data_IF_688192363589
#
_entry.id   IF_688192363589
#
_cell.length_a   1.000
_cell.length_b   1.000
_cell.length_c   1.000
_cell.angle_alpha   90.00
_cell.angle_beta   90.00
_cell.angle_gamma   90.00
#
_symmetry.space_group_name_H-M   'P 1'
#
loop_
_entity.id
_entity.type
_entity.pdbx_description
1 polymer ?
#
# COMPACT_ATOMS: atom_id res chain seq x y z
N UNK A 1 -2.49 17.44 9.23
CA UNK A 1 -1.24 16.52 9.15
C UNK A 1 -1.41 15.27 10.39
N UNK A 2 -1.76 15.41 11.45
CA UNK A 2 -2.16 14.74 12.39
C UNK A 2 -2.99 13.01 11.95
N UNK A 3 -3.95 12.96 10.82
CA UNK A 3 -4.41 12.32 10.38
C UNK A 3 -3.86 10.68 9.87
N UNK A 4 -2.16 11.25 9.38
CA UNK A 4 -1.70 9.76 9.05
C UNK A 4 -1.13 9.26 10.15
N UNK A 5 -1.11 9.45 11.47
CA UNK A 5 -0.46 8.84 12.49
C UNK A 5 -1.51 8.08 13.19
N UNK A 6 -2.77 8.60 12.64
CA UNK A 6 -4.04 7.58 12.99
C UNK A 6 -4.83 6.68 11.74
N UNK A 7 -3.89 6.50 10.66
CA UNK A 7 -4.46 5.46 9.73
C UNK A 7 -3.94 4.43 10.72
N UNK A 8 -4.79 3.49 10.14
CA UNK A 8 -4.64 1.76 11.10
C UNK A 8 -4.18 1.10 8.95
N UNK A 9 -3.48 0.05 9.51
CA UNK A 9 -3.85 -1.35 8.38
C UNK A 9 -2.72 -0.47 7.09
N UNK A 10 -3.23 -1.62 6.26
CA UNK A 10 -2.13 -1.07 4.75
C UNK A 10 -1.83 -0.41 3.83
N UNK A 11 -3.25 0.03 3.98
CA UNK A 11 -3.51 1.02 2.46
C UNK A 11 -4.25 2.32 3.19
N UNK A 12 -4.61 2.32 4.64
CA UNK A 12 -5.53 3.62 5.04
C UNK A 12 -4.27 4.91 5.30
N UNK A 13 -2.83 4.90 5.36
CA UNK A 13 -1.88 6.12 4.97
C UNK A 13 -2.04 6.47 3.50
N UNK A 14 -1.91 5.67 2.28
CA UNK A 14 -2.09 6.12 1.09
C UNK A 14 -2.50 6.71 0.16
N UNK A 15 -3.66 7.27 0.40
CA UNK A 15 -4.68 8.38 0.41
C UNK A 15 -4.27 9.84 0.53
N UNK A 16 -3.23 10.05 1.75
CA UNK A 16 -2.45 10.92 1.91
C UNK A 16 -1.28 11.36 1.05
N UNK A 17 -1.12 12.33 0.66
CA UNK A 17 0.17 13.45 -0.23
C UNK A 17 1.33 12.99 0.92
N UNK A 18 1.32 12.51 2.25
CA UNK A 18 2.62 12.59 2.91
C UNK A 18 3.21 11.01 2.77
N UNK A 19 2.34 10.11 2.11
CA UNK A 19 2.44 8.86 1.92
C UNK A 19 3.74 9.30 0.61
N UNK A 20 2.65 9.40 -0.30
CA UNK A 20 3.63 9.58 -1.72
C UNK A 20 5.12 10.40 -1.33
N UNK A 21 4.96 11.46 -0.63
CA UNK A 21 6.43 12.03 -0.57
C UNK A 21 7.49 11.42 0.40
N UNK A 22 6.70 11.15 1.10
CA UNK A 22 7.58 10.43 2.01
C UNK A 22 8.46 8.70 1.48
N UNK A 23 7.41 8.14 0.53
CA UNK A 23 8.20 7.45 -0.79
C UNK A 23 9.39 7.76 -1.47
N UNK A 24 8.51 8.63 -2.06
CA UNK A 24 10.14 10.00 -2.70
C UNK A 24 11.28 10.08 -2.34
N UNK A 25 11.31 10.89 -1.03
CA UNK A 25 12.31 10.50 -0.22
C UNK A 25 13.32 9.64 0.03
N UNK A 26 12.35 8.81 0.91
CA UNK A 26 13.08 7.76 1.36
C UNK A 26 13.61 6.61 -0.39
N UNK A 27 13.23 6.26 -1.23
CA UNK A 27 13.72 5.77 -2.29
C UNK A 27 14.80 6.68 -3.31
N UNK A 28 14.94 8.56 -3.11
CA UNK A 28 15.96 9.09 -3.39
C UNK A 28 17.16 8.95 -2.32
N UNK A 29 17.20 8.43 -0.88
CA UNK A 29 18.10 8.09 -0.24
C UNK A 29 18.90 7.17 -0.14
N UNK A 30 17.71 6.17 -0.67
CA UNK A 30 17.97 4.69 -0.80
C UNK A 30 19.05 4.12 -2.21
N UNK A 31 18.66 5.17 -3.25
CA UNK A 31 19.54 5.34 -4.32
C UNK A 31 21.01 6.07 -3.81
N UNK A 32 21.04 7.39 -3.08
CA UNK A 32 22.10 8.62 -2.78
C UNK A 32 23.21 7.14 -1.92
N UNK A 33 22.62 6.63 -1.15
CA UNK A 33 23.13 5.56 -0.26
C UNK A 33 23.67 4.61 -0.94
N UNK A 34 23.31 4.08 -2.22
CA UNK A 34 23.83 2.74 -2.46
C UNK A 34 22.93 1.49 -2.20
N UNK A 35 21.79 1.76 -1.39
CA UNK A 35 21.28 0.48 -0.35
C UNK A 35 20.39 -0.14 -1.02
N UNK A 36 20.57 -1.10 -0.88
CA UNK A 36 19.33 -2.64 -1.82
C UNK A 36 18.21 -2.36 -1.28
N UNK A 37 16.91 -2.68 -1.82
CA UNK A 37 15.77 -3.10 -1.81
C UNK A 37 15.41 -3.78 -0.15
N UNK A 38 14.37 -3.10 0.43
CA UNK A 38 14.03 -4.22 1.85
C UNK A 38 13.31 -5.45 0.86
N UNK A 39 13.24 -6.14 1.96
CA UNK A 39 12.18 -7.52 1.36
C UNK A 39 11.24 -6.77 1.61
N UNK A 40 10.45 -5.61 2.20
CA UNK A 40 8.92 -5.10 2.32
C UNK A 40 8.73 -4.31 0.77
N UNK A 41 9.83 -4.18 0.13
CA UNK A 41 9.72 -3.21 -0.69
C UNK A 41 9.64 -4.45 -2.50
N UNK A 42 10.61 -5.27 -2.06
CA UNK A 42 10.28 -6.32 -3.35
C UNK A 42 8.69 -7.02 -3.09
N UNK A 43 8.42 -7.86 -1.68
CA UNK A 43 6.94 -8.06 -1.26
C UNK A 43 5.88 -7.67 -2.19
N UNK A 44 5.83 -5.83 -1.86
CA UNK A 44 5.01 -5.72 -2.44
C UNK A 44 5.26 -5.05 -4.36
N UNK A 45 6.52 -5.12 -4.74
CA UNK A 45 6.27 -5.39 -6.17
C UNK A 45 6.29 -6.92 -6.83
N UNK A 46 6.14 -7.33 -6.24
CA UNK A 46 5.60 -8.88 -6.27
C UNK A 46 4.25 -8.89 -6.31
N UNK A 47 3.33 -8.46 -5.49
CA UNK A 47 2.34 -8.54 -5.54
C UNK A 47 1.46 -7.52 -6.56
N UNK A 48 1.62 -6.30 -6.63
CA UNK A 48 1.24 -5.24 -7.22
C UNK A 48 1.73 -5.06 -8.14
N UNK A 49 2.79 -6.01 -9.12
CA UNK A 49 3.60 -5.34 -9.71
C UNK A 49 4.03 -3.77 -10.34
N UNK A 50 3.90 -3.89 -11.92
CA UNK A 50 4.02 -2.96 -12.84
C UNK A 50 2.90 -1.25 -12.48
N UNK A 51 2.33 -1.93 -11.86
CA UNK A 51 0.85 -0.65 -12.06
C UNK A 51 0.96 -0.19 -10.44
N UNK A 52 1.44 -0.84 -9.72
CA UNK A 52 1.71 -0.46 -8.47
C UNK A 52 0.48 -0.10 -7.39
N UNK A 53 0.25 0.36 -6.07
CA UNK A 53 -0.56 0.05 -4.95
C UNK A 53 -1.52 1.19 -5.34
N UNK A 54 -2.99 0.39 -5.27
CA UNK A 54 -4.32 1.50 -6.04
C UNK A 54 -4.62 2.27 -4.19
N UNK A 55 -4.57 3.44 -4.67
CA UNK A 55 -4.43 4.79 -3.50
C UNK A 55 -6.16 4.58 -3.54
N UNK A 56 -6.81 4.83 -4.07
CA UNK A 56 -8.46 5.04 -3.92
C UNK A 56 -9.42 4.11 -3.00
N UNK A 57 -8.52 3.05 -2.65
CA UNK A 57 -9.42 2.08 -1.72
C UNK A 57 -8.56 2.00 -0.38
N UNK A 58 -9.66 1.84 0.84
CA UNK A 58 -8.61 1.19 2.10
C UNK A 58 -9.52 0.57 2.62
N UNK A 59 -9.29 -0.09 3.88
CA UNK A 59 -10.35 -0.97 4.64
C UNK A 59 -11.49 -0.41 5.27
N UNK A 60 -11.29 1.04 4.94
CA UNK A 60 -12.68 1.69 5.29
C UNK A 60 -13.52 1.93 4.03
N UNK A 61 -13.28 1.43 3.08
CA UNK A 61 -14.16 1.67 1.88
C UNK A 61 -14.84 0.59 1.72
N UNK A 62 -16.14 0.76 1.78
CA UNK A 62 -16.99 -0.77 1.92
C UNK A 62 -17.23 -1.61 0.77
N UNK A 63 -16.86 -3.01 0.64
CA UNK A 63 -17.02 -3.89 -0.47
C UNK A 63 -18.13 -4.25 -0.65
N UNK A 64 -18.82 -4.28 -1.88
CA UNK A 64 -19.97 -5.28 -2.38
C UNK A 64 -18.97 -6.60 -3.03
N UNK A 65 -19.92 -7.55 -2.73
CA UNK A 65 -19.49 -8.87 -3.39
C UNK A 65 -20.42 -9.73 -3.78
N UNK A 66 -20.57 -10.75 -4.56
CA UNK A 66 -21.68 -11.53 -4.42
C UNK A 66 -21.95 -12.61 -4.08
N UNK A 67 -23.32 -13.49 -3.91
CA UNK A 67 -23.36 -14.93 -2.53
C UNK A 67 -22.41 -15.37 -3.01
N UNK A 68 -21.35 -15.81 -2.05
CA UNK A 68 -20.11 -17.02 -1.96
C UNK A 68 -18.84 -16.32 -2.09
N UNK A 69 -18.39 -15.29 -2.63
CA UNK A 69 -17.55 -14.70 -2.52
C UNK A 69 -17.10 -13.88 -1.09
N UNK A 70 -15.44 -14.11 -1.24
CA UNK A 70 -14.73 -13.91 0.12
C UNK A 70 -13.76 -12.85 -0.24
N UNK A 71 -13.93 -11.52 0.15
CA UNK A 71 -13.11 -10.43 -0.13
C UNK A 71 -11.70 -10.84 1.03
N UNK A 72 -10.69 -10.60 0.80
CA UNK A 72 -9.39 -11.04 1.38
C UNK A 72 -8.17 -9.75 1.13
N UNK A 73 -7.76 -9.01 1.86
CA UNK A 73 -7.00 -8.22 2.16
C UNK A 73 -5.37 -8.63 1.81
N UNK A 74 -4.66 -8.61 1.27
CA UNK A 74 -3.21 -9.37 1.60
C UNK A 74 -2.48 -8.43 2.87
N UNK A 75 -1.28 -9.01 3.22
CA UNK A 75 -0.20 -8.44 3.90
C UNK A 75 -0.07 -6.99 3.37
N UNK A 76 0.14 -6.83 1.91
CA UNK A 76 0.52 -5.22 1.19
C UNK A 76 -0.50 -5.13 0.54
N UNK A 77 -1.80 -5.27 0.99
CA UNK A 77 -2.88 -4.22 0.96
C UNK A 77 -4.00 -4.45 -0.61
N UNK A 78 -3.55 -5.75 -0.74
CA UNK A 78 -4.45 -5.66 -2.07
C UNK A 78 -5.21 -6.25 -2.26
N UNK A 79 -6.14 -5.77 -2.80
CA UNK A 79 -7.54 -7.01 -2.56
C UNK A 79 -7.62 -7.83 -3.75
N UNK A 80 -8.29 -8.71 -3.16
CA UNK A 80 -8.65 -10.28 -3.71
C UNK A 80 -9.94 -10.83 -3.50
N UNK A 81 -10.72 -10.97 -4.43
CA UNK A 81 -11.94 -11.70 -4.06
C UNK A 81 -11.85 -12.92 -4.81
N UNK A 82 -12.13 -13.99 -4.19
CA UNK A 82 -12.39 -15.84 -3.90
C UNK A 82 -13.80 -16.14 -4.01
#
# INVERSE_FOLDING_TARGET
MANFLKAKGPAAGAKLPLFYGAYVYFEKLRVKEGKPKSKHRLGMEEEWGRNGMELSYDQRTPLICLRGEKPHVSKYGKLSIF
#
